data_IF_554017825768
#
_entry.id   IF_554017825768
#
_cell.length_a   1.000
_cell.length_b   1.000
_cell.length_c   1.000
_cell.angle_alpha   90.00
_cell.angle_beta   90.00
_cell.angle_gamma   90.00
#
_symmetry.space_group_name_H-M   'P 1'
#
loop_
_entity.id
_entity.type
_entity.pdbx_description
1 polymer ?
#
# COMPACT_ATOMS: atom_id res chain seq x y z
N UNK A 1 6.63 -0.43 -17.59
CA UNK A 1 6.44 0.65 -17.02
C UNK A 1 6.97 0.67 -15.81
N UNK A 2 7.44 1.31 -15.44
CA UNK A 2 8.15 0.98 -13.91
C UNK A 2 7.10 1.90 -13.06
N UNK A 3 7.19 1.37 -11.93
CA UNK A 3 6.21 1.50 -11.04
C UNK A 3 5.93 2.76 -10.32
N UNK A 4 7.28 3.78 -9.99
CA UNK A 4 7.53 5.05 -9.71
C UNK A 4 8.06 5.92 -10.50
N UNK A 5 7.42 7.14 -9.97
CA UNK A 5 7.54 8.10 -11.08
C UNK A 5 9.15 9.19 -10.37
N UNK A 6 9.64 9.51 -11.29
CA UNK A 6 10.39 10.51 -10.33
C UNK A 6 10.14 11.74 -11.27
N UNK A 7 9.97 12.84 -10.44
CA UNK A 7 9.58 14.17 -11.18
C UNK A 7 10.76 14.86 -11.63
N UNK A 8 10.63 15.37 -13.01
CA UNK A 8 12.33 16.14 -13.62
C UNK A 8 12.92 17.20 -12.42
N UNK A 9 12.35 18.03 -11.59
CA UNK A 9 12.53 18.55 -10.24
C UNK A 9 13.55 17.81 -9.90
N UNK A 10 12.70 16.58 -9.10
CA UNK A 10 13.29 15.51 -8.43
C UNK A 10 14.66 14.75 -9.09
N UNK A 11 14.62 14.67 -10.41
CA UNK A 11 15.85 14.38 -11.49
C UNK A 11 17.17 15.33 -11.06
N UNK A 12 16.58 16.45 -11.25
CA UNK A 12 17.77 17.80 -11.52
C UNK A 12 18.54 17.59 -10.26
N UNK A 13 17.69 18.08 -9.21
CA UNK A 13 18.41 17.66 -7.63
C UNK A 13 19.11 16.55 -7.69
N UNK A 14 18.40 15.52 -7.63
CA UNK A 14 19.43 14.28 -7.27
C UNK A 14 20.77 14.08 -8.29
N UNK A 15 20.95 14.72 -9.94
CA UNK A 15 21.67 14.90 -10.35
C UNK A 15 22.69 15.97 -9.85
N UNK A 16 22.53 16.51 -9.38
CA UNK A 16 23.17 17.98 -8.15
C UNK A 16 23.70 17.41 -7.58
N UNK A 17 23.22 16.84 -6.84
CA UNK A 17 23.99 16.08 -5.85
C UNK A 17 25.09 14.41 -5.55
N UNK A 18 24.21 13.85 -7.13
CA UNK A 18 25.37 13.12 -7.47
C UNK A 18 26.71 13.73 -7.69
N UNK A 19 26.60 14.85 -8.74
CA UNK A 19 27.63 15.34 -9.45
C UNK A 19 28.79 15.91 -8.48
N UNK A 20 28.68 16.16 -7.09
CA UNK A 20 28.91 16.35 -5.49
C UNK A 20 29.99 15.20 -5.50
N UNK A 21 29.74 14.32 -5.94
CA UNK A 21 30.41 13.14 -5.42
C UNK A 21 31.39 12.62 -6.15
N UNK A 22 32.49 12.11 -5.75
CA UNK A 22 33.51 11.78 -6.27
C UNK A 22 33.84 10.56 -7.32
N UNK A 23 32.67 9.97 -7.71
CA UNK A 23 32.59 8.52 -8.07
C UNK A 23 31.92 8.46 -9.45
N UNK A 24 32.48 8.20 -10.16
CA UNK A 24 31.87 7.94 -11.79
C UNK A 24 31.02 7.29 -11.99
N UNK A 25 29.84 7.09 -12.65
CA UNK A 25 28.95 6.38 -12.59
C UNK A 25 27.77 6.12 -11.66
N UNK A 26 28.11 6.76 -10.76
CA UNK A 26 27.26 7.38 -9.28
C UNK A 26 25.59 6.94 -9.82
N UNK A 27 24.81 5.60 -9.35
CA UNK A 27 23.52 6.31 -9.65
C UNK A 27 22.72 6.56 -7.84
N UNK A 28 21.57 6.47 -7.89
CA UNK A 28 20.75 5.58 -6.77
C UNK A 28 20.05 4.54 -6.51
N UNK A 29 19.78 4.25 -5.46
CA UNK A 29 19.09 2.85 -5.30
C UNK A 29 17.69 3.27 -4.79
N UNK A 30 16.68 3.08 -4.86
CA UNK A 30 15.62 3.21 -4.20
C UNK A 30 15.32 1.78 -3.95
N UNK A 31 14.95 2.06 -2.46
CA UNK A 31 14.52 0.65 -1.64
C UNK A 31 13.18 1.23 0.00
N UNK A 32 12.48 -0.08 -0.14
CA UNK A 32 11.38 0.36 1.37
C UNK A 32 11.86 -0.90 2.25
N UNK A 33 12.26 -0.20 3.80
CA UNK A 33 12.52 -1.10 4.86
C UNK A 33 11.30 -1.72 5.46
N UNK A 34 11.31 -3.09 5.36
CA UNK A 34 10.15 -3.48 5.95
C UNK A 34 8.53 -3.29 5.27
N UNK A 35 9.18 -3.82 3.72
CA UNK A 35 7.95 -3.31 2.85
C UNK A 35 6.73 -4.25 3.39
N UNK A 36 5.31 -3.84 3.15
CA UNK A 36 4.02 -4.03 3.48
C UNK A 36 3.81 -4.24 5.23
N UNK A 37 4.17 -3.34 5.70
CA UNK A 37 4.24 -3.53 7.28
C UNK A 37 3.90 -1.91 7.57
N UNK A 38 3.63 -2.08 9.23
CA UNK A 38 2.88 -0.09 9.22
C UNK A 38 4.72 0.05 9.54
N UNK A 39 5.64 -0.41 9.84
CA UNK A 39 6.96 0.31 9.72
C UNK A 39 7.55 0.86 8.83
N UNK A 40 7.00 0.27 7.52
CA UNK A 40 7.65 0.37 6.18
C UNK A 40 8.02 2.13 6.29
N UNK A 41 9.51 2.49 5.91
CA UNK A 41 10.42 3.44 5.04
C UNK A 41 10.48 3.33 3.89
N UNK A 42 10.19 4.33 2.96
CA UNK A 42 11.23 4.54 1.72
C UNK A 42 11.73 5.22 1.58
N UNK A 43 13.44 4.34 1.32
CA UNK A 43 14.87 5.30 0.89
C UNK A 43 15.32 5.31 -0.07
N UNK A 44 16.24 6.68 -0.24
CA UNK A 44 16.87 6.75 -1.48
C UNK A 44 18.56 6.46 -0.64
N UNK A 45 19.49 5.57 -1.24
CA UNK A 45 20.44 5.73 -0.98
C UNK A 45 21.94 6.05 -2.41
N UNK A 46 22.75 6.89 -2.78
CA UNK A 46 23.84 6.30 -3.12
C UNK A 46 24.32 5.15 -3.78
N UNK A 47 23.87 5.02 -4.98
CA UNK A 47 24.63 3.62 -5.35
C UNK A 47 25.73 3.19 -6.13
N UNK A 48 26.96 3.43 -5.76
CA UNK A 48 28.13 3.40 -6.29
C UNK A 48 28.26 1.85 -7.72
N UNK A 49 29.01 2.39 -9.01
CA UNK A 49 28.81 1.04 -9.83
C UNK A 49 29.39 -0.32 -8.97
N UNK A 50 28.48 -1.41 -9.13
CA UNK A 50 28.96 -2.42 -8.33
C UNK A 50 28.27 -2.91 -7.17
N UNK A 51 27.58 -1.61 -6.66
CA UNK A 51 26.87 -1.95 -5.51
C UNK A 51 25.21 -2.16 -5.60
N UNK A 52 24.80 -2.33 -7.20
CA UNK A 52 23.49 -2.93 -6.87
C UNK A 52 23.16 -3.97 -6.83
N UNK A 53 22.20 -4.69 -6.96
CA UNK A 53 21.68 -6.09 -6.91
C UNK A 53 21.82 -6.30 -8.21
N UNK A 54 21.49 -7.91 -8.01
CA UNK A 54 21.35 -8.04 -10.10
C UNK A 54 20.03 -8.26 -9.89
N UNK A 55 19.32 -8.44 -9.14
CA UNK A 55 17.76 -8.42 -9.28
C UNK A 55 17.58 -7.18 -9.40
N UNK A 56 18.00 -5.73 -9.29
CA UNK A 56 17.25 -4.57 -9.37
C UNK A 56 16.74 -4.07 -10.51
N UNK A 57 15.95 -3.52 -10.59
CA UNK A 57 15.78 -2.68 -11.75
C UNK A 57 15.90 -1.91 -12.01
N UNK A 58 16.72 -1.47 -13.61
CA UNK A 58 17.34 -0.18 -13.85
C UNK A 58 16.48 0.80 -14.23
N UNK A 59 15.98 1.87 -13.89
CA UNK A 59 15.48 3.10 -14.33
C UNK A 59 16.51 4.16 -15.21
N UNK A 60 17.18 4.40 -16.50
CA UNK A 60 17.63 4.90 -17.12
C UNK A 60 17.16 6.74 -17.02
N UNK A 61 17.54 7.42 -16.21
CA UNK A 61 17.16 9.14 -16.13
C UNK A 61 17.88 9.64 -17.20
N UNK A 62 18.22 11.24 -17.36
CA UNK A 62 18.48 11.87 -18.33
C UNK A 62 20.01 11.69 -17.50
N UNK A 63 20.40 11.80 -16.34
CA UNK A 63 21.75 12.37 -16.15
C UNK A 63 22.41 11.29 -15.64
N UNK A 64 21.63 9.98 -14.61
CA UNK A 64 22.31 9.20 -13.98
C UNK A 64 20.97 7.75 -14.08
N UNK A 65 20.93 6.88 -13.04
CA UNK A 65 20.41 5.61 -13.25
C UNK A 65 19.89 5.32 -12.16
N UNK A 66 18.69 4.70 -12.27
CA UNK A 66 18.07 4.96 -10.43
C UNK A 66 17.90 3.11 -10.54
N UNK A 67 18.44 2.73 -9.33
CA UNK A 67 18.17 1.66 -8.92
C UNK A 67 17.28 1.09 -8.51
N UNK A 68 15.92 0.11 -9.21
CA UNK A 68 14.38 -0.21 -7.80
C UNK A 68 15.03 -1.51 -7.32
N UNK A 69 14.90 -1.91 -5.62
CA UNK A 69 15.22 -2.89 -5.35
C UNK A 69 14.00 -3.99 -5.57
N UNK A 70 14.21 -5.51 -5.92
CA UNK A 70 13.27 -6.03 -6.71
C UNK A 70 12.55 -6.57 -5.55
N UNK A 71 12.31 -6.23 -4.37
CA UNK A 71 11.36 -6.87 -3.23
C UNK A 71 10.44 -5.43 -2.96
N UNK A 72 11.30 -4.42 -2.92
CA UNK A 72 10.38 -3.25 -3.06
C UNK A 72 9.57 -2.55 -4.14
N UNK A 73 10.14 -3.05 -5.44
CA UNK A 73 9.21 -2.68 -6.61
C UNK A 73 8.09 -2.93 -6.57
N UNK A 74 7.55 -3.70 -6.37
CA UNK A 74 5.55 -3.52 -6.18
C UNK A 74 4.91 -2.92 -5.14
N UNK A 75 5.76 -2.56 -4.22
CA UNK A 75 5.15 -1.87 -2.78
C UNK A 75 5.15 -0.07 -3.39
N UNK A 76 6.13 -0.01 -4.50
CA UNK A 76 6.53 1.21 -5.26
C UNK A 76 5.50 1.66 -6.31
N UNK A 77 4.22 1.07 -6.58
CA UNK A 77 3.66 1.16 -7.54
C UNK A 77 2.53 2.98 -7.18
N UNK A 78 2.23 3.33 -8.02
CA UNK A 78 1.94 5.07 -8.11
C UNK A 78 2.89 5.55 -7.10
N UNK A 79 4.02 4.87 -6.64
CA UNK A 79 4.81 6.34 -5.68
C UNK A 79 5.82 7.14 -6.96
N UNK A 80 6.03 8.49 -5.99
CA UNK A 80 5.98 9.68 -6.70
C UNK A 80 7.39 9.88 -6.05
N UNK A 81 8.79 10.18 -6.23
CA UNK A 81 9.61 10.97 -5.83
C UNK A 81 9.17 12.73 -6.49
N UNK A 82 9.47 13.37 -5.51
CA UNK A 82 9.39 15.21 -6.00
C UNK A 82 10.19 15.86 -4.85
N UNK A 83 10.30 16.69 -6.01
CA UNK A 83 11.30 17.65 -5.50
C UNK A 83 10.58 19.68 -5.46
N UNK A 84 10.53 19.63 -4.19
CA UNK A 84 9.99 20.98 -4.09
C UNK A 84 10.77 22.59 -3.58
N UNK A 85 11.12 23.26 -4.40
CA UNK A 85 11.88 24.31 -3.76
C UNK A 85 10.82 25.31 -2.89
N UNK A 86 11.68 25.77 -1.83
CA UNK A 86 11.00 26.78 -0.67
C UNK A 86 12.04 27.68 -0.39
N UNK A 87 11.28 28.37 0.63
CA UNK A 87 12.32 29.92 0.90
C UNK A 87 13.62 28.92 1.59
N UNK A 88 13.30 27.88 2.19
CA UNK A 88 14.80 26.95 3.18
C UNK A 88 15.26 26.18 2.34
N UNK A 89 15.67 26.01 1.12
CA UNK A 89 16.34 25.68 0.27
C UNK A 89 15.62 24.16 -0.48
N UNK A 90 14.25 23.81 -0.22
CA UNK A 90 13.59 22.70 -0.96
C UNK A 90 13.77 21.35 0.12
N UNK A 91 12.94 21.11 -0.88
CA UNK A 91 12.23 19.53 0.37
C UNK A 91 12.23 18.46 -0.96
N UNK A 92 13.08 17.78 -0.58
CA UNK A 92 12.49 15.98 -1.80
C UNK A 92 12.08 15.57 -1.03
N UNK A 93 11.19 14.99 -1.20
CA UNK A 93 9.93 13.98 -0.82
C UNK A 93 9.73 12.80 -1.55
N UNK A 94 9.49 11.58 -0.61
CA UNK A 94 8.70 10.35 -1.67
C UNK A 94 7.69 10.21 -0.75
N UNK A 95 6.65 10.10 -2.04
CA UNK A 95 5.20 9.73 -1.73
C UNK A 95 5.29 8.40 -2.14
N UNK A 96 4.67 7.21 -1.34
CA UNK A 96 4.36 5.37 -1.57
C UNK A 96 3.26 5.29 -1.22
N UNK A 97 2.17 4.87 -1.61
CA UNK A 97 1.25 4.79 -0.79
C UNK A 97 0.90 3.69 -0.32
N UNK A 98 1.77 2.35 -1.10
CA UNK A 98 1.59 1.55 -1.56
C UNK A 98 2.67 0.51 -0.61
N UNK A 99 3.66 1.61 0.26
CA UNK A 99 4.62 1.08 0.95
C UNK A 99 4.41 0.22 2.42
N UNK A 100 3.61 0.59 2.95
CA UNK A 100 2.76 0.19 4.14
C UNK A 100 1.59 -1.13 3.72
N UNK A 101 0.82 -1.58 2.60
CA UNK A 101 0.06 -1.87 2.54
C UNK A 101 0.57 -3.64 2.50
N UNK A 102 0.15 -4.78 2.89
CA UNK A 102 0.95 -6.16 3.11
C UNK A 102 1.18 -6.23 0.94
N UNK A 103 1.60 -6.81 0.59
CA UNK A 103 1.55 -7.49 -0.07
C UNK A 103 1.20 -8.54 -0.28
N UNK A 104 -0.11 -9.00 -0.41
CA UNK A 104 -0.78 -10.45 -0.73
C UNK A 104 -0.88 -10.92 -1.83
N UNK A 105 -0.36 -12.06 -2.31
CA UNK A 105 -0.57 -12.44 -3.58
C UNK A 105 -1.37 -13.55 -3.61
N UNK A 106 -1.63 -14.56 -4.58
CA UNK A 106 -2.31 -15.61 -4.84
C UNK A 106 -2.16 -17.00 -3.86
N UNK A 107 -0.39 -17.14 -3.75
CA UNK A 107 0.03 -18.05 -2.73
C UNK A 107 -0.25 -17.44 -1.17
N UNK A 108 -0.37 -16.40 -0.89
CA UNK A 108 -0.30 -15.51 0.39
C UNK A 108 -1.87 -16.56 1.28
N UNK A 109 -1.77 -16.49 2.85
CA UNK A 109 -2.67 -17.04 3.75
C UNK A 109 -3.98 -16.32 3.24
N UNK A 110 -5.12 -17.47 3.23
CA UNK A 110 -6.19 -16.36 3.22
C UNK A 110 -7.05 -15.26 4.49
N UNK A 111 -6.18 -15.82 5.26
CA UNK A 111 -6.57 -14.78 6.37
C UNK A 111 -5.64 -13.34 5.98
N UNK A 112 -4.33 -13.18 5.40
CA UNK A 112 -3.97 -12.53 5.23
C UNK A 112 -4.80 -11.34 3.93
N UNK A 113 -4.78 -12.12 2.65
CA UNK A 113 -5.73 -11.69 1.91
C UNK A 113 -6.91 -10.87 1.98
N UNK A 114 -7.45 -11.53 2.62
CA UNK A 114 -8.68 -11.33 3.43
C UNK A 114 -8.65 -9.63 4.39
N UNK A 115 -7.84 -9.89 4.82
CA UNK A 115 -7.61 -8.47 5.95
C UNK A 115 -6.72 -7.08 4.97
N UNK A 116 -6.26 -8.06 3.88
CA UNK A 116 -5.67 -6.57 2.87
C UNK A 116 -7.00 -6.01 2.39
N UNK A 117 -7.81 -6.83 1.44
CA UNK A 117 -9.11 -6.44 0.61
C UNK A 117 -9.88 -5.58 1.87
N UNK A 118 -10.33 -5.48 3.18
CA UNK A 118 -10.62 -5.29 3.90
C UNK A 118 -9.46 -4.00 4.34
N UNK A 119 -8.57 -3.76 4.39
CA UNK A 119 -8.12 -2.39 4.52
C UNK A 119 -8.08 -1.34 2.99
N UNK A 120 -7.63 -1.95 2.30
CA UNK A 120 -7.57 -1.34 1.38
C UNK A 120 -8.88 -1.58 -0.01
N UNK A 121 -9.90 -1.81 -0.21
CA UNK A 121 -11.02 -1.43 -0.64
C UNK A 121 -12.44 -1.31 0.07
N UNK A 122 -12.27 -2.20 1.29
CA UNK A 122 -13.88 -2.13 1.71
C UNK A 122 -13.72 -0.99 2.62
N UNK A 123 -12.91 -0.86 3.78
CA UNK A 123 -12.63 0.43 5.23
C UNK A 123 -12.37 1.08 4.47
N UNK A 124 -11.93 1.95 3.50
CA UNK A 124 -11.91 3.30 2.80
C UNK A 124 -13.29 3.66 2.65
N UNK A 125 -14.38 2.95 2.26
CA UNK A 125 -15.93 3.43 1.49
C UNK A 125 -16.45 3.18 2.92
N UNK A 126 -16.11 2.12 3.91
CA UNK A 126 -17.20 2.58 5.26
C UNK A 126 -16.75 3.45 6.04
N UNK A 127 -15.20 4.12 5.88
CA UNK A 127 -15.27 4.90 6.95
C UNK A 127 -15.81 6.56 6.04
N UNK A 128 -16.09 6.95 5.15
CA UNK A 128 -16.61 7.42 4.74
C UNK A 128 -18.41 7.87 5.46
N UNK A 129 -18.55 6.50 5.79
CA UNK A 129 -19.90 6.80 7.17
C UNK A 129 -19.88 6.66 8.68
N UNK A 130 -18.52 6.62 9.01
CA UNK A 130 -17.57 6.24 10.06
C UNK A 130 -17.67 5.03 10.48
N UNK A 131 -17.94 3.95 9.34
CA UNK A 131 -18.24 2.38 10.00
C UNK A 131 -16.18 1.95 9.43
N UNK A 132 -16.30 0.36 9.85
CA UNK A 132 -15.38 -0.34 9.97
C UNK A 132 -15.52 -1.70 9.72
N UNK A 133 -15.17 -2.65 9.14
CA UNK A 133 -15.43 -3.94 9.39
C UNK A 133 -13.12 -4.66 9.68
N UNK A 134 -13.83 -5.65 10.36
CA UNK A 134 -12.68 -6.67 10.66
C UNK A 134 -12.70 -7.68 10.19
N UNK A 135 -11.99 -8.78 9.96
CA UNK A 135 -11.64 -10.18 10.30
C UNK A 135 -11.55 -10.69 11.49
N UNK A 136 -12.18 -11.53 11.94
CA UNK A 136 -12.11 -12.25 13.32
C UNK A 136 -11.37 -13.53 13.35
N UNK A 137 -12.27 -14.24 12.07
CA UNK A 137 -11.60 -15.76 12.16
C UNK A 137 -11.94 -15.88 10.26
N UNK A 138 -10.83 -17.08 9.72
CA UNK A 138 -11.13 -18.06 9.12
C UNK A 138 -11.86 -18.89 9.41
N UNK A 139 -13.06 -19.87 9.14
CA UNK A 139 -13.21 -21.54 9.29
C UNK A 139 -13.33 -22.21 8.71
N UNK A 140 -13.79 -23.57 9.04
CA UNK A 140 -13.91 -24.33 8.37
C UNK A 140 -14.87 -24.22 6.57
N UNK A 141 -15.02 -24.50 5.63
CA UNK A 141 -15.56 -24.16 4.30
C UNK A 141 -14.48 -22.77 3.57
N UNK A 142 -14.02 -22.44 4.22
CA UNK A 142 -13.25 -21.05 3.55
C UNK A 142 -14.59 -19.64 4.20
N UNK A 143 -14.87 -19.82 5.01
CA UNK A 143 -15.81 -18.21 5.36
C UNK A 143 -15.41 -17.45 6.36
N UNK A 144 -15.36 -16.58 5.74
CA UNK A 144 -14.60 -15.07 6.92
C UNK A 144 -15.62 -15.00 7.55
N UNK A 145 -15.23 -14.95 8.77
CA UNK A 145 -16.00 -14.40 10.11
C UNK A 145 -15.35 -12.91 10.30
N UNK A 146 -16.40 -11.91 9.94
CA UNK A 146 -16.40 -10.52 10.07
C UNK A 146 -16.85 -10.27 11.36
N UNK A 147 -16.49 -8.87 11.85
CA UNK A 147 -17.14 -8.09 12.65
C UNK A 147 -16.73 -6.49 12.62
N UNK A 148 -18.31 -5.93 12.45
CA UNK A 148 -18.54 -4.60 11.80
C UNK A 148 -18.44 -3.69 12.91
N UNK A 149 -17.86 -2.11 12.91
CA UNK A 149 -17.62 -1.45 14.06
C UNK A 149 -18.11 0.29 13.64
N UNK A 150 -18.03 0.89 14.57
CA UNK A 150 -18.91 2.26 14.11
C UNK A 150 -20.19 2.36 13.93
N UNK A 151 -20.02 3.19 12.67
CA UNK A 151 -21.76 3.42 12.03
C UNK A 151 -22.21 2.81 11.47
N UNK A 152 -21.30 1.10 10.85
CA UNK A 152 -21.59 0.07 10.21
C UNK A 152 -22.13 -0.90 11.74
N UNK A 153 -21.67 -0.88 12.89
CA UNK A 153 -22.52 -1.46 13.72
C UNK A 153 -24.19 -1.08 13.69
N UNK A 154 -24.89 -0.28 14.12
CA UNK A 154 -26.31 0.35 14.44
C UNK A 154 -26.43 0.52 13.17
N UNK A 155 -26.63 0.19 11.66
CA UNK A 155 -27.38 1.30 10.45
C UNK A 155 -28.44 -0.10 10.47
N UNK A 156 -29.51 0.68 10.62
CA UNK A 156 -31.18 -0.32 10.57
C UNK A 156 -31.48 -0.55 9.36
N UNK A 157 -30.65 0.20 8.10
CA UNK A 157 -31.06 0.07 6.74
C UNK A 157 -30.46 -1.09 5.98
N UNK A 158 -29.33 -1.66 6.35
CA UNK A 158 -28.16 -1.80 5.44
C UNK A 158 -27.47 -3.11 6.06
N UNK A 159 -28.51 -3.86 6.97
CA UNK A 159 -27.45 -5.23 7.59
C UNK A 159 -27.45 -6.65 6.02
N UNK A 160 -28.60 -6.19 5.19
CA UNK A 160 -28.10 -7.14 4.09
C UNK A 160 -27.31 -6.82 2.78
N UNK A 161 -27.31 -5.09 2.60
CA UNK A 161 -26.72 -4.92 1.30
C UNK A 161 -25.62 -4.71 1.74
N UNK A 162 -25.04 -4.08 3.12
CA UNK A 162 -24.02 -3.92 3.45
C UNK A 162 -22.80 -5.26 3.70
N UNK A 163 -23.20 -6.29 4.28
CA UNK A 163 -22.94 -7.30 4.29
C UNK A 163 -22.48 -8.04 2.74
N UNK A 164 -24.05 -7.83 2.07
CA UNK A 164 -24.11 -8.62 0.45
C UNK A 164 -22.69 -7.58 -0.15
N UNK A 165 -22.32 -6.49 -0.44
CA UNK A 165 -21.14 -5.34 -0.89
C UNK A 165 -19.84 -6.10 -0.75
N UNK A 166 -19.53 -6.25 1.17
CA UNK A 166 -18.47 -6.76 1.45
C UNK A 166 -18.40 -8.11 1.41
N UNK A 167 -18.82 -9.17 1.29
CA UNK A 167 -18.93 -10.03 0.36
C UNK A 167 -18.53 -10.48 -0.93
N UNK A 168 -19.68 -9.59 -1.53
CA UNK A 168 -19.21 -9.92 -3.35
C UNK A 168 -17.68 -9.11 -3.88
N UNK A 169 -17.36 -7.95 -2.64
CA UNK A 169 -15.58 -7.14 -3.01
C UNK A 169 -14.79 -8.78 -2.77
N UNK A 170 -14.72 -9.34 -1.57
CA UNK A 170 -13.84 -10.49 -0.83
C UNK A 170 -14.04 -11.45 -1.86
N UNK A 171 -15.45 -12.10 -2.70
CA UNK A 171 -15.53 -12.77 -3.43
C UNK A 171 -14.71 -12.77 -4.60
N UNK A 172 -15.07 -11.36 -5.17
CA UNK A 172 -14.32 -10.96 -6.49
C UNK A 172 -12.76 -10.74 -6.25
N UNK A 173 -12.66 -10.91 -5.10
CA UNK A 173 -10.89 -10.62 -4.82
C UNK A 173 -10.30 -11.82 -4.86
N UNK A 174 -10.89 -12.98 -4.12
CA UNK A 174 -10.43 -14.02 -3.65
C UNK A 174 -11.40 -14.92 -3.99
N UNK A 175 -11.11 -15.50 -5.37
CA UNK A 175 -12.24 -16.81 -5.78
C UNK A 175 -12.80 -17.72 -4.91
N UNK A 176 -11.35 -17.98 -3.62
CA UNK A 176 -11.31 -19.45 -2.64
C UNK A 176 -12.62 -18.84 -1.89
N UNK A 177 -12.64 -17.95 -1.37
CA UNK A 177 -13.73 -17.70 -0.32
C UNK A 177 -15.04 -18.19 -0.55
N UNK A 178 -15.85 -18.83 0.26
CA UNK A 178 -16.74 -18.97 -0.07
C UNK A 178 -18.20 -18.57 0.59
N UNK A 179 -17.57 -17.32 1.24
CA UNK A 179 -18.73 -16.77 1.98
C UNK A 179 -17.98 -15.75 3.22
N UNK A 180 -19.22 -15.21 3.64
CA UNK A 180 -18.81 -14.08 5.30
C UNK A 180 -19.67 -14.56 6.31
N UNK A 181 -19.83 -14.57 7.26
CA UNK A 181 -20.33 -14.62 8.12
C UNK A 181 -20.20 -13.28 9.29
N UNK A 182 -21.04 -12.72 9.43
CA UNK A 182 -21.19 -11.71 10.40
C UNK A 182 -21.37 -12.29 11.91
N UNK A 183 -20.63 -11.21 13.09
CA UNK A 183 -20.77 -11.90 14.45
C UNK A 183 -20.92 -10.73 15.23
N UNK A 184 -21.31 -9.67 14.42
CA UNK A 184 -21.81 -8.05 15.14
C UNK A 184 -23.19 -8.45 15.91
N UNK A 185 -23.38 -7.96 16.98
CA UNK A 185 -24.58 -7.15 17.05
C UNK A 185 -25.20 -6.11 16.58
N UNK A 186 -25.86 -6.45 15.89
CA UNK A 186 -26.71 -5.01 15.40
C UNK A 186 -27.68 -4.61 15.94
N UNK A 187 -28.48 -5.01 17.25
CA UNK A 187 -29.28 -4.43 18.06
C UNK A 187 -28.53 -3.16 18.88
N UNK A 188 -27.34 -3.17 18.97
CA UNK A 188 -26.74 -1.99 19.79
C UNK A 188 -26.86 -0.80 18.68
N UNK A 189 -27.31 0.19 18.83
CA UNK A 189 -27.63 1.38 18.03
C UNK A 189 -26.62 2.50 18.59
N UNK A 190 -25.81 2.54 19.85
CA UNK A 190 -25.26 3.48 20.36
C UNK A 190 -23.75 4.34 19.02
N UNK A 191 -23.81 3.84 18.20
CA UNK A 191 -22.83 4.33 16.69
C UNK A 191 -23.55 4.10 15.72
N UNK A 192 -25.22 4.05 15.82
CA UNK A 192 -25.65 4.04 14.45
C UNK A 192 -25.66 5.52 13.11
N UNK A 193 -25.14 5.23 12.26
CA UNK A 193 -24.97 6.25 10.76
C UNK A 193 -26.56 7.14 10.81
N UNK A 194 -27.12 7.99 10.84
CA UNK A 194 -28.36 8.82 10.50
C UNK A 194 -28.39 9.01 9.03
#
# INVERSE_FOLDING_TARGET
>A
MSAITITEAAQDYLAELLSKQDTPGIGIRIFITQPGTQYAETCIAYCKPGEQKPEDTPVGLKAFTAYIDAISEPFLDDAVVDYATDRMGGQLTIKAPNAKVPMVNEDSPLNERINYYLQTEINPGLASHGGQVSLVDVVEDNIAVLRFGGGCQGCGAVEMTLKDGVEKTLIERIPELKGVRDVTDHSNRENAYY
#
